data_IF_165785566747
#
_entry.id   IF_165785566747
#
_cell.length_a   1.000
_cell.length_b   1.000
_cell.length_c   1.000
_cell.angle_alpha   90.00
_cell.angle_beta   90.00
_cell.angle_gamma   90.00
#
_symmetry.space_group_name_H-M   'P 1'
#
loop_
_entity.id
_entity.type
_entity.pdbx_description
1 polymer ?
#
# COMPACT_ATOMS: atom_id res chain seq x y z
N UNK A 1 15.91 -25.73 44.47
CA UNK A 1 16.75 -24.64 43.91
C UNK A 1 16.39 -23.37 44.02
N UNK A 2 17.08 -22.43 44.95
CA UNK A 2 16.95 -21.13 45.10
C UNK A 2 16.88 -20.23 43.81
N UNK A 3 15.88 -19.14 44.02
CA UNK A 3 15.59 -17.93 42.79
C UNK A 3 16.83 -17.29 42.13
N UNK A 4 17.62 -17.69 43.05
CA UNK A 4 18.99 -16.64 42.21
C UNK A 4 19.68 -17.53 41.28
N UNK A 5 19.51 -18.86 41.74
CA UNK A 5 20.25 -19.86 41.03
C UNK A 5 19.77 -19.78 39.43
N UNK A 6 18.29 -20.07 39.66
CA UNK A 6 17.46 -20.11 37.96
C UNK A 6 17.84 -19.18 37.31
N UNK A 7 17.74 -17.62 37.63
CA UNK A 7 18.03 -16.42 37.15
C UNK A 7 18.99 -16.55 36.90
N UNK A 8 20.56 -17.17 37.27
CA UNK A 8 21.34 -17.08 36.68
C UNK A 8 21.89 -17.98 35.70
N UNK A 9 20.75 -19.21 35.72
CA UNK A 9 20.67 -20.36 34.52
C UNK A 9 20.16 -20.00 33.61
N UNK A 10 19.40 -18.88 33.68
CA UNK A 10 18.10 -18.25 32.47
C UNK A 10 18.88 -17.03 31.64
N UNK A 11 20.10 -16.16 32.23
CA UNK A 11 21.08 -15.22 31.75
C UNK A 11 22.26 -16.18 30.87
N UNK A 12 22.65 -17.24 31.28
CA UNK A 12 23.25 -17.79 30.65
C UNK A 12 23.23 -18.51 29.41
N UNK A 13 21.84 -19.15 29.88
CA UNK A 13 21.46 -19.52 28.31
C UNK A 13 20.81 -18.55 27.50
N UNK A 14 20.45 -17.42 27.90
CA UNK A 14 19.89 -16.22 26.57
C UNK A 14 20.99 -15.33 26.17
N UNK A 15 22.44 -15.93 26.07
CA UNK A 15 24.08 -15.61 25.78
C UNK A 15 24.09 -16.51 25.09
N UNK A 16 23.87 -17.59 25.03
CA UNK A 16 24.74 -18.60 23.88
C UNK A 16 23.64 -18.70 22.64
N UNK A 17 22.34 -18.44 22.80
CA UNK A 17 21.50 -18.57 21.72
C UNK A 17 21.60 -16.84 20.58
N UNK A 18 21.31 -15.82 21.88
CA UNK A 18 21.98 -14.54 20.88
C UNK A 18 22.98 -14.68 20.35
N UNK A 19 24.37 -15.11 20.61
CA UNK A 19 25.86 -15.40 20.25
C UNK A 19 25.57 -15.76 18.47
N UNK A 20 24.76 -16.93 18.45
CA UNK A 20 24.52 -17.72 17.01
C UNK A 20 23.54 -16.96 16.53
N UNK A 21 22.75 -16.02 16.80
CA UNK A 21 21.73 -15.46 15.74
C UNK A 21 22.30 -14.03 15.13
N UNK A 22 23.36 -13.49 15.65
CA UNK A 22 23.93 -12.53 15.52
C UNK A 22 24.86 -12.68 14.33
N UNK A 23 25.32 -13.90 14.17
CA UNK A 23 26.63 -14.23 13.51
C UNK A 23 26.06 -14.03 11.94
N UNK A 24 24.76 -14.78 11.80
CA UNK A 24 23.73 -15.11 10.61
C UNK A 24 23.22 -14.72 10.25
N UNK A 25 21.97 -13.54 11.14
CA UNK A 25 21.37 -12.69 10.65
C UNK A 25 21.32 -11.53 9.84
N UNK A 26 22.82 -11.06 9.71
CA UNK A 26 23.29 -9.50 9.46
C UNK A 26 23.31 -9.96 7.19
N UNK A 27 23.50 -10.99 6.89
CA UNK A 27 23.53 -11.59 5.59
C UNK A 27 22.29 -11.88 4.84
N UNK A 28 21.86 -12.09 5.34
CA UNK A 28 20.01 -12.44 4.98
C UNK A 28 18.83 -11.38 4.95
N UNK A 29 19.36 -10.43 5.76
CA UNK A 29 18.71 -9.37 5.62
C UNK A 29 18.97 -8.70 4.70
N UNK A 30 20.15 -8.44 4.20
CA UNK A 30 20.48 -7.49 2.89
C UNK A 30 20.06 -8.12 1.53
N UNK A 31 19.97 -9.20 1.60
CA UNK A 31 19.65 -10.48 0.01
C UNK A 31 18.16 -10.58 -0.15
N UNK A 32 17.15 -10.42 1.15
CA UNK A 32 15.61 -10.31 0.82
C UNK A 32 15.22 -9.00 -0.01
N UNK A 33 15.59 -7.97 1.14
CA UNK A 33 15.39 -6.56 0.44
C UNK A 33 15.37 -6.40 -0.84
N UNK A 34 16.62 -7.12 -1.55
CA UNK A 34 17.44 -6.78 -2.78
C UNK A 34 16.83 -6.49 -4.27
N UNK A 35 15.03 -7.67 -4.22
CA UNK A 35 14.72 -8.31 -5.96
C UNK A 35 13.29 -7.23 -5.99
N UNK A 36 13.26 -6.18 -7.08
CA UNK A 36 12.16 -6.17 -7.54
C UNK A 36 11.62 -4.63 -6.88
N UNK A 37 12.15 -3.76 -6.61
CA UNK A 37 12.08 -2.24 -6.20
C UNK A 37 12.38 -1.58 -7.94
N UNK A 38 12.10 -2.24 -8.56
CA UNK A 38 12.30 -1.86 -10.11
C UNK A 38 11.20 -0.02 -9.94
N UNK A 39 11.90 1.28 -9.38
CA UNK A 39 11.30 2.51 -9.19
C UNK A 39 10.24 2.66 -10.35
N UNK A 40 8.93 2.88 -10.34
CA UNK A 40 7.84 2.87 -10.66
C UNK A 40 7.49 4.34 -10.94
N UNK A 41 7.31 4.97 -12.50
CA UNK A 41 6.79 6.42 -12.20
C UNK A 41 6.28 7.40 -11.58
N UNK A 42 6.73 7.65 -10.21
CA UNK A 42 6.24 8.39 -9.27
C UNK A 42 5.55 9.19 -10.21
N UNK A 43 4.54 9.19 -9.98
CA UNK A 43 3.24 10.46 -9.98
C UNK A 43 3.22 11.64 -9.18
N UNK A 44 3.36 13.00 -9.83
CA UNK A 44 2.85 13.79 -9.16
C UNK A 44 1.93 13.98 -8.29
N UNK A 45 1.68 14.38 -7.39
CA UNK A 45 0.71 14.48 -6.43
C UNK A 45 -0.55 15.18 -7.16
N UNK A 46 -1.90 15.12 -7.14
CA UNK A 46 -3.02 16.73 -7.68
C UNK A 46 -2.79 18.23 -6.73
N UNK A 47 -2.82 17.15 -5.40
CA UNK A 47 -3.57 18.12 -4.55
C UNK A 47 -2.04 18.30 -2.69
N UNK A 48 -1.39 19.29 -2.94
CA UNK A 48 -0.73 20.00 -2.17
C UNK A 48 -0.05 21.00 -2.00
N UNK A 49 0.23 21.61 -0.95
CA UNK A 49 0.59 23.06 -0.91
C UNK A 49 1.93 23.30 0.04
N UNK A 50 2.86 24.04 -0.66
CA UNK A 50 4.41 24.39 0.10
C UNK A 50 3.69 25.28 1.85
N UNK A 51 4.54 24.24 2.69
CA UNK A 51 4.77 25.09 4.16
C UNK A 51 5.71 24.77 4.26
N UNK A 52 6.30 26.35 5.85
CA UNK A 52 7.25 25.98 5.95
C UNK A 52 7.95 24.67 6.81
N UNK A 53 6.91 23.84 7.19
CA UNK A 53 7.46 22.27 7.88
C UNK A 53 7.53 21.27 6.48
N UNK A 54 7.25 21.58 5.19
CA UNK A 54 7.42 20.76 4.51
C UNK A 54 5.99 20.73 3.27
N UNK A 55 5.65 20.09 2.53
CA UNK A 55 4.67 19.76 1.75
C UNK A 55 3.44 19.22 2.21
N UNK A 56 2.14 19.96 2.55
CA UNK A 56 1.43 19.63 2.94
C UNK A 56 0.19 18.71 1.95
N UNK A 57 0.04 17.95 2.28
CA UNK A 57 -0.62 16.75 1.38
C UNK A 57 -1.95 17.33 1.75
N UNK A 58 -3.05 17.17 0.69
CA UNK A 58 -4.48 18.04 0.94
C UNK A 58 -5.35 16.85 0.16
N UNK A 59 -5.20 15.50 -0.14
CA UNK A 59 -5.54 14.50 -0.50
C UNK A 59 -6.55 13.63 0.36
N UNK A 60 -6.13 13.60 1.41
CA UNK A 60 -6.96 12.84 3.05
C UNK A 60 -7.33 13.73 3.64
N UNK A 61 -8.17 13.59 5.02
CA UNK A 61 -8.35 14.42 5.77
C UNK A 61 -7.01 14.62 7.21
N UNK A 62 -6.14 13.71 7.17
CA UNK A 62 -4.97 14.08 7.63
C UNK A 62 -3.99 15.21 7.41
N UNK A 63 -4.41 15.47 6.58
CA UNK A 63 -3.43 16.67 5.87
C UNK A 63 -1.95 16.87 6.41
N UNK A 64 -0.97 15.91 6.43
CA UNK A 64 0.58 15.54 6.68
C UNK A 64 1.19 16.53 6.29
N UNK A 65 1.94 17.19 6.70
CA UNK A 65 3.17 17.83 6.71
C UNK A 65 4.35 16.81 6.03
N UNK A 66 4.39 16.78 4.80
CA UNK A 66 5.71 15.91 4.58
C UNK A 66 6.79 16.53 4.43
N UNK A 67 7.94 16.30 4.95
CA UNK A 67 9.20 16.81 4.80
C UNK A 67 9.70 15.64 3.65
N UNK A 68 11.09 16.79 3.16
CA UNK A 68 11.60 16.07 2.40
C UNK A 68 12.45 14.60 2.42
N UNK A 69 12.10 13.62 1.61
CA UNK A 69 12.44 12.46 1.91
C UNK A 69 11.58 11.72 2.98
N UNK A 70 10.72 11.99 3.39
CA UNK A 70 9.88 11.51 4.42
C UNK A 70 8.51 10.89 3.39
N UNK A 71 7.84 10.18 4.51
CA UNK A 71 6.23 9.75 3.97
C UNK A 71 5.07 10.21 4.71
N UNK A 72 4.19 10.68 4.02
CA UNK A 72 2.75 11.14 5.04
C UNK A 72 2.40 9.31 5.88
N UNK A 73 1.84 9.81 6.83
CA UNK A 73 0.67 8.51 7.45
C UNK A 73 0.26 7.19 6.65
N UNK A 74 -0.23 7.45 5.65
CA UNK A 74 -0.84 6.50 4.30
C UNK A 74 0.07 5.58 4.00
N UNK A 75 1.42 6.06 3.75
CA UNK A 75 2.58 5.33 3.56
C UNK A 75 2.72 5.15 1.74
N UNK A 76 1.78 5.68 1.36
CA UNK A 76 1.62 6.54 -0.38
C UNK A 76 2.32 7.71 -0.76
N UNK A 77 2.48 8.31 -0.01
CA UNK A 77 3.22 10.15 -0.25
C UNK A 77 4.62 10.17 -0.01
N UNK A 78 5.66 10.94 -1.39
CA UNK A 78 6.70 10.49 -0.47
C UNK A 78 7.02 12.46 -0.97
N UNK A 79 8.04 12.91 -0.19
CA UNK A 79 8.25 14.57 -0.92
C UNK A 79 9.64 14.34 -1.10
N UNK A 80 9.91 14.36 -2.31
CA UNK A 80 11.14 14.52 -3.13
C UNK A 80 11.42 15.73 -4.45
N UNK A 81 12.60 16.44 -4.24
CA UNK A 81 13.00 17.32 -4.86
C UNK A 81 11.75 18.73 -4.86
N UNK A 82 11.21 18.96 -4.20
CA UNK A 82 10.55 20.18 -3.33
C UNK A 82 9.18 19.56 -4.19
N UNK A 83 8.66 18.38 -4.62
CA UNK A 83 7.57 18.19 -5.04
C UNK A 83 6.49 16.86 -4.44
N UNK A 84 5.62 16.88 -4.19
CA UNK A 84 5.08 15.65 -3.72
C UNK A 84 4.59 14.14 -4.60
N UNK A 85 4.91 13.33 -4.31
CA UNK A 85 4.71 11.91 -5.20
C UNK A 85 3.62 11.20 -5.18
N UNK A 86 3.00 10.15 -5.32
CA UNK A 86 2.22 9.02 -5.38
C UNK A 86 3.17 8.07 -5.72
N UNK A 87 3.40 7.21 -4.70
CA UNK A 87 4.32 6.10 -4.64
C UNK A 87 3.50 4.94 -5.48
N UNK A 88 2.02 4.86 -5.20
CA UNK A 88 1.17 3.84 -5.41
C UNK A 88 0.37 4.13 -6.65
N UNK A 89 0.66 4.10 -7.83
CA UNK A 89 0.99 4.64 -8.92
C UNK A 89 1.28 3.48 -9.78
N UNK A 90 -0.03 2.52 -10.58
CA UNK A 90 0.05 1.85 -11.34
C UNK A 90 0.83 0.32 -11.00
N UNK A 91 0.81 0.41 -9.20
CA UNK A 91 1.18 -0.98 -8.76
C UNK A 91 0.19 -1.63 -7.87
N UNK A 92 -0.72 -1.93 -8.20
CA UNK A 92 -1.61 -2.68 -7.55
C UNK A 92 -1.21 -3.58 -6.51
N UNK A 93 -1.31 -4.00 -4.96
CA UNK A 93 -1.04 -5.32 -4.69
C UNK A 93 -2.03 -6.27 -4.48
N UNK A 94 -3.46 -6.08 -4.40
CA UNK A 94 -4.33 -6.74 -4.82
C UNK A 94 -5.15 -6.58 -5.82
N UNK A 95 -5.65 -8.02 -6.92
CA UNK A 95 -6.19 -7.44 -7.94
C UNK A 95 -7.54 -8.78 -7.80
N UNK A 96 -8.47 -9.17 -8.16
CA UNK A 96 -9.28 -10.31 -7.64
C UNK A 96 -10.89 -10.01 -9.24
N UNK A 97 -11.59 -10.93 -9.06
CA UNK A 97 -12.87 -10.54 -10.13
C UNK A 97 -13.62 -11.12 -9.23
N UNK A 98 -14.69 -10.03 -8.13
CA UNK A 98 -15.37 -10.57 -7.70
C UNK A 98 -16.82 -10.46 -7.76
N UNK A 99 -17.69 -10.61 -7.21
CA UNK A 99 -19.35 -10.47 -7.43
C UNK A 99 -19.84 -9.41 -6.92
N UNK A 100 -21.08 -8.32 -7.61
CA UNK A 100 -20.90 -7.12 -7.24
C UNK A 100 -21.63 -7.02 -5.96
N UNK A 101 -22.02 -8.56 -5.33
CA UNK A 101 -23.07 -8.59 -3.73
C UNK A 101 -21.92 -8.36 -2.86
N UNK A 102 -20.61 -8.67 -2.95
CA UNK A 102 -19.67 -8.72 -1.90
C UNK A 102 -19.12 -7.03 -1.54
N UNK A 103 -19.66 -6.05 -1.98
CA UNK A 103 -19.44 -4.54 -2.15
C UNK A 103 -21.02 -4.26 -1.76
N UNK A 104 -20.72 -3.20 -0.53
CA UNK A 104 -21.81 -2.89 0.06
C UNK A 104 -22.72 -1.50 -0.36
N UNK A 105 -23.56 -2.00 -1.71
CA UNK A 105 -24.74 -1.28 -2.66
C UNK A 105 -25.70 -2.44 -2.66
N UNK A 106 -26.86 -2.10 -2.39
CA UNK A 106 -27.99 -2.42 -2.17
C UNK A 106 -28.08 -2.58 -3.99
N UNK A 107 -29.14 -3.96 -4.41
CA UNK A 107 -29.70 -3.97 -5.80
C UNK A 107 -29.14 -3.36 -7.12
N UNK A 108 -27.28 -3.16 -7.27
CA UNK A 108 -26.62 -2.23 -7.67
C UNK A 108 -26.57 -3.68 -8.52
N UNK A 109 -26.40 -3.41 -9.90
CA UNK A 109 -25.74 -4.50 -11.35
C UNK A 109 -25.88 -5.64 -10.99
N UNK A 110 -27.04 -6.25 -10.48
CA UNK A 110 -27.24 -7.73 -9.90
C UNK A 110 -26.73 -8.56 -10.96
N UNK A 111 -25.79 -10.34 -10.08
CA UNK A 111 -25.21 -10.88 -10.86
C UNK A 111 -23.67 -11.08 -11.70
N UNK A 112 -23.51 -9.28 -11.54
CA UNK A 112 -22.22 -8.65 -12.64
C UNK A 112 -21.18 -8.95 -11.47
N UNK A 113 -19.99 -8.80 -12.19
CA UNK A 113 -18.52 -9.25 -11.95
C UNK A 113 -18.13 -7.71 -11.63
N UNK A 114 -17.19 -7.64 -10.77
CA UNK A 114 -16.60 -6.16 -10.18
C UNK A 114 -15.16 -6.59 -10.09
N UNK A 115 -14.36 -6.29 -10.94
CA UNK A 115 -12.84 -6.08 -11.16
C UNK A 115 -12.69 -5.00 -10.32
N UNK A 116 -12.06 -5.75 -9.41
CA UNK A 116 -11.45 -4.86 -7.61
C UNK A 116 -9.99 -5.17 -7.89
N UNK A 117 -9.48 -3.72 -6.98
CA UNK A 117 -8.25 -3.71 -7.18
C UNK A 117 -7.57 -2.70 -5.54
N UNK A 118 -6.33 -2.84 -4.95
CA UNK A 118 -5.67 -1.83 -4.41
C UNK A 118 -4.44 -1.88 -4.57
N UNK A 119 -4.02 -0.76 -4.42
CA UNK A 119 -2.93 -0.48 -3.63
C UNK A 119 -2.45 -0.85 -2.18
N UNK A 120 -1.08 -0.97 -1.75
CA UNK A 120 -0.32 -0.85 -0.43
C UNK A 120 -0.82 0.60 0.26
N UNK A 121 -0.62 0.82 1.38
CA UNK A 121 -1.15 2.13 2.14
C UNK A 121 -2.59 2.30 2.55
N UNK A 122 -3.03 2.97 3.35
CA UNK A 122 -4.12 3.34 3.79
C UNK A 122 -3.92 4.47 4.92
N UNK A 123 -4.77 5.75 4.57
CA UNK A 123 -5.04 6.82 5.89
C UNK A 123 -5.58 6.77 6.44
N UNK A 124 -6.63 5.44 6.99
CA UNK A 124 -7.00 4.82 7.97
C UNK A 124 -6.26 3.79 9.04
N UNK A 125 -6.42 3.46 10.19
CA UNK A 125 -5.80 2.53 11.09
C UNK A 125 -6.73 1.60 11.95
N UNK A 126 -7.89 1.77 11.04
CA UNK A 126 -8.99 0.66 11.90
C UNK A 126 -9.00 -0.99 12.06
N UNK A 127 -9.26 -1.08 13.44
CA UNK A 127 -8.89 -1.57 14.83
C UNK A 127 -9.38 -2.95 14.33
N UNK A 128 -10.43 -3.28 13.01
CA UNK A 128 -10.54 -4.54 12.43
C UNK A 128 -10.45 -5.08 11.33
N UNK A 129 -9.66 -3.91 10.49
CA UNK A 129 -8.95 -4.15 9.38
C UNK A 129 -8.88 -5.48 8.73
N UNK A 130 -9.46 -6.16 8.15
CA UNK A 130 -9.25 -7.93 7.44
C UNK A 130 -8.11 -7.48 6.04
N UNK A 131 -7.99 -6.29 5.99
CA UNK A 131 -6.94 -6.16 4.67
C UNK A 131 -5.79 -5.68 5.59
N UNK A 132 -5.89 -5.54 6.58
CA UNK A 132 -4.45 -4.60 7.53
C UNK A 132 -2.99 -5.12 6.87
N UNK A 133 -2.88 -6.46 6.49
CA UNK A 133 -1.05 -6.91 5.88
C UNK A 133 -1.06 -5.91 4.65
N UNK A 134 -2.08 -5.29 3.88
CA UNK A 134 -1.70 -4.44 2.59
C UNK A 134 -2.08 -2.94 3.15
N UNK A 135 -2.84 -2.81 4.08
CA UNK A 135 -3.32 -1.18 4.46
C UNK A 135 -2.39 -0.80 5.25
N UNK A 136 -1.54 -1.35 6.05
CA UNK A 136 -0.45 -0.60 6.97
C UNK A 136 0.80 -0.80 6.58
N UNK A 137 1.02 -0.74 5.18
CA UNK A 137 2.33 -1.07 4.56
C UNK A 137 2.49 -0.37 3.08
N UNK A 138 3.60 0.16 3.20
CA UNK A 138 4.12 0.73 2.03
C UNK A 138 4.23 0.28 1.19
N UNK A 139 3.94 0.87 -0.03
CA UNK A 139 3.69 0.12 -1.79
C UNK A 139 5.27 -0.77 -2.32
N UNK A 140 6.71 -0.20 -1.19
CA UNK A 140 7.67 -1.09 -0.97
C UNK A 140 7.81 -2.35 -0.29
N UNK A 141 7.08 -2.63 0.36
CA UNK A 141 7.26 -3.43 1.25
C UNK A 141 6.05 -4.65 0.72
N UNK A 142 5.26 -4.52 -0.41
CA UNK A 142 4.27 -5.64 -0.72
C UNK A 142 4.57 -5.97 -1.92
N UNK A 143 4.30 -7.11 -2.53
CA UNK A 143 4.54 -7.60 -3.70
C UNK A 143 3.08 -6.93 -4.87
N UNK A 144 3.68 -6.58 -5.77
CA UNK A 144 2.61 -5.62 -6.45
C UNK A 144 3.04 -6.22 -7.84
N UNK A 145 1.86 -5.93 -8.82
CA UNK A 145 1.61 -6.08 -10.25
C UNK A 145 1.68 -4.73 -11.08
N UNK A 146 2.55 -4.96 -12.14
CA UNK A 146 2.46 -4.20 -12.85
C UNK A 146 1.17 -3.62 -13.87
N UNK A 147 0.26 -2.82 -13.17
CA UNK A 147 -1.08 -2.35 -13.88
C UNK A 147 -1.12 -1.16 -14.42
N UNK A 148 -0.74 -0.37 -15.22
CA UNK A 148 -1.00 1.19 -15.40
C UNK A 148 -2.70 1.28 -15.25
N UNK A 149 -3.03 2.43 -15.35
CA UNK A 149 -4.19 2.46 -15.70
C UNK A 149 -5.34 2.78 -17.04
N UNK A 150 -4.60 2.52 -17.80
CA UNK A 150 -5.33 1.54 -18.93
C UNK A 150 -5.10 0.21 -19.21
N UNK A 151 -4.49 -0.78 -18.75
CA UNK A 151 -4.17 -1.97 -18.40
C UNK A 151 -5.90 -2.71 -17.30
N UNK A 152 -6.11 -1.57 -16.11
CA UNK A 152 -7.31 -1.67 -15.41
C UNK A 152 -8.29 -1.98 -16.34
N UNK A 153 -8.80 -0.95 -17.15
CA UNK A 153 -9.96 -1.03 -18.59
C UNK A 153 -9.92 -2.21 -19.12
N UNK A 154 -8.24 -2.46 -19.71
CA UNK A 154 -7.99 -4.01 -20.21
C UNK A 154 -8.88 -5.44 -19.87
N UNK A 155 -8.10 -5.13 -18.37
CA UNK A 155 -7.94 -6.52 -17.58
C UNK A 155 -9.84 -6.53 -17.31
N UNK A 156 -10.51 -5.62 -16.85
CA UNK A 156 -12.06 -5.73 -16.62
C UNK A 156 -12.56 -6.13 -17.60
N UNK A 157 -12.68 -5.65 -18.67
CA UNK A 157 -13.05 -6.08 -20.06
C UNK A 157 -13.04 -7.35 -20.26
N UNK A 158 -11.60 -7.91 -20.10
CA UNK A 158 -11.04 -9.29 -20.67
C UNK A 158 -11.96 -10.12 -19.50
N UNK A 159 -12.23 -9.63 -18.50
CA UNK A 159 -12.79 -10.87 -17.32
C UNK A 159 -14.27 -10.85 -17.41
N UNK A 160 -14.73 -9.43 -18.36
CA UNK A 160 -16.33 -9.19 -18.68
C UNK A 160 -17.10 -8.65 -17.24
N UNK A 161 -16.05 -8.10 -16.58
CA UNK A 161 -16.28 -7.19 -15.15
C UNK A 161 -17.47 -5.98 -15.97
N UNK A 162 -18.84 -5.88 -15.12
CA UNK A 162 -19.65 -5.07 -15.34
C UNK A 162 -18.99 -3.21 -14.84
N UNK A 163 -18.29 -3.54 -13.67
CA UNK A 163 -17.32 -2.22 -13.05
C UNK A 163 -16.25 -2.41 -12.20
N UNK A 164 -15.37 -1.81 -12.31
CA UNK A 164 -13.85 -1.64 -11.40
C UNK A 164 -14.55 -1.08 -10.07
N UNK A 165 -14.35 -2.24 -9.39
CA UNK A 165 -14.21 -1.79 -7.66
C UNK A 165 -12.84 -1.18 -7.47
N UNK A 166 -12.43 -0.39 -6.75
CA UNK A 166 -11.32 0.34 -5.59
C UNK A 166 -11.39 0.08 -4.29
N UNK A 167 -11.18 -0.88 -3.95
CA UNK A 167 -11.34 -1.82 -2.85
C UNK A 167 -10.09 -1.92 -1.84
N UNK A 168 -9.88 -2.93 -0.57
CA UNK A 168 -9.53 -3.04 0.31
C UNK A 168 -8.66 -2.48 0.93
N UNK A 169 -7.66 -1.56 0.35
CA UNK A 169 -7.50 -0.02 1.05
C UNK A 169 -8.27 1.09 0.57
N UNK A 170 -8.06 2.33 1.40
CA UNK A 170 -8.89 3.42 1.33
C UNK A 170 -8.23 4.08 -0.14
N UNK A 171 -9.51 3.93 -1.24
CA UNK A 171 -9.22 4.58 -2.54
C UNK A 171 -8.31 6.12 -3.00
N UNK A 172 -8.63 6.85 -1.51
CA UNK A 172 -8.44 8.22 -1.98
C UNK A 172 -6.39 8.19 -1.46
N UNK A 173 -5.85 7.50 -1.22
CA UNK A 173 -4.69 7.42 -1.06
C UNK A 173 -3.81 7.36 -2.25
N UNK A 174 -4.24 6.65 -2.91
CA UNK A 174 -3.80 6.45 -4.61
C UNK A 174 -4.81 7.04 -5.62
N UNK A 175 -5.22 8.40 -5.10
CA UNK A 175 -6.34 9.23 -5.91
C UNK A 175 -5.73 9.15 -7.38
N UNK A 176 -4.79 9.58 -7.77
CA UNK A 176 -4.06 9.85 -9.16
C UNK A 176 -4.70 8.43 -9.98
N UNK A 177 -4.28 7.14 -9.48
CA UNK A 177 -4.68 6.00 -9.57
C UNK A 177 -6.12 5.69 -10.36
N UNK A 178 -6.37 6.11 -9.10
CA UNK A 178 -8.38 5.82 -9.30
C UNK A 178 -8.68 6.99 -10.65
N UNK A 179 -8.00 8.33 -10.14
CA UNK A 179 -9.07 8.96 -11.42
C UNK A 179 -8.29 8.95 -12.55
N UNK A 180 -7.17 8.51 -12.99
CA UNK A 180 -6.73 8.34 -14.53
C UNK A 180 -7.64 6.89 -15.00
N UNK A 181 -7.29 6.00 -14.00
CA UNK A 181 -8.11 4.76 -14.17
C UNK A 181 -10.03 4.97 -15.04
N UNK A 182 -10.62 5.66 -14.17
CA UNK A 182 -12.12 5.59 -14.34
C UNK A 182 -11.58 6.66 -15.07
N UNK A 183 -11.08 7.41 -15.57
CA UNK A 183 -11.33 8.14 -16.85
C UNK A 183 -11.15 7.81 -18.16
N UNK A 184 -10.27 6.40 -18.23
CA UNK A 184 -10.23 5.83 -19.11
C UNK A 184 -11.28 4.72 -18.94
N UNK A 185 -11.86 4.35 -17.63
CA UNK A 185 -13.12 3.15 -18.02
C UNK A 185 -14.15 4.29 -18.60
N UNK A 186 -14.81 5.00 -18.10
CA UNK A 186 -15.62 6.16 -18.86
C UNK A 186 -15.57 5.98 -20.23
N UNK A 187 -14.57 6.42 -20.55
CA UNK A 187 -14.36 6.54 -22.55
C UNK A 187 -14.50 5.21 -22.62
N UNK A 188 -14.92 4.10 -21.97
CA UNK A 188 -14.38 2.61 -22.90
C UNK A 188 -15.62 2.19 -22.74
N UNK A 189 -16.25 2.34 -21.55
CA UNK A 189 -18.20 1.78 -21.65
C UNK A 189 -17.58 0.70 -20.19
#
# INVERSE_FOLDING_TARGET
>A
MKKREFLKKLAISSSGIAGLQLLQGNVLAETYFGKHFQSKPKREALYYIKTPRGLRCQICPNECDIKPGETGDCRTRISKGGKLYATAYGNPCAMHVDPIEKKPLYHFLPTSKAFSIATAGCNLACLNCQNWEISQKSPGETNNYDLMPGEVTKQAKKYQCKSIAYTYSEPIVFYEYVLDSAKIAKANG
#
